data_IF_011316445192
#
_entry.id   IF_011316445192
#
_cell.length_a   1.000
_cell.length_b   1.000
_cell.length_c   1.000
_cell.angle_alpha   90.00
_cell.angle_beta   90.00
_cell.angle_gamma   90.00
#
_symmetry.space_group_name_H-M   'P 1'
#
loop_
_entity.id
_entity.type
_entity.pdbx_description
1 polymer ?
#
# COMPACT_ATOMS: atom_id res chain seq x y z
N UNK A 1 33.76 12.37 50.47
CA UNK A 1 32.80 11.78 49.89
C UNK A 1 32.14 13.38 49.47
N UNK A 2 32.60 14.27 49.35
CA UNK A 2 31.73 15.85 48.81
C UNK A 2 32.64 15.72 47.23
N UNK A 3 34.58 15.58 46.93
CA UNK A 3 35.33 15.33 45.80
C UNK A 3 34.57 14.68 44.90
N UNK A 4 34.32 13.44 45.60
CA UNK A 4 33.62 12.58 44.60
C UNK A 4 32.00 12.68 44.04
N UNK A 5 31.67 13.42 44.62
CA UNK A 5 30.65 13.74 43.62
C UNK A 5 31.03 15.00 43.44
N UNK A 6 31.29 15.80 43.46
CA UNK A 6 32.02 16.52 42.57
C UNK A 6 32.48 16.60 40.94
N UNK A 7 33.85 15.14 41.14
CA UNK A 7 34.29 14.64 40.19
C UNK A 7 33.15 13.91 39.06
N UNK A 8 31.88 13.32 39.84
CA UNK A 8 30.66 12.46 38.90
C UNK A 8 30.08 14.22 38.55
N UNK A 9 29.87 15.19 39.17
CA UNK A 9 29.24 16.63 38.48
C UNK A 9 29.88 16.50 37.56
N UNK A 10 31.67 16.72 37.43
CA UNK A 10 32.57 17.37 35.98
C UNK A 10 31.87 16.58 35.59
N UNK A 11 32.46 14.87 35.40
CA UNK A 11 32.34 13.81 34.20
C UNK A 11 31.32 13.82 33.58
N UNK A 12 30.03 14.17 34.27
CA UNK A 12 28.53 14.13 33.58
C UNK A 12 28.33 15.38 33.07
N UNK A 13 29.16 16.95 33.20
CA UNK A 13 29.03 18.16 32.26
C UNK A 13 30.34 17.88 31.50
N UNK A 14 30.74 17.16 31.12
CA UNK A 14 32.05 17.00 30.18
C UNK A 14 31.41 16.29 29.47
N UNK A 15 30.85 15.08 29.75
CA UNK A 15 29.84 14.42 28.70
C UNK A 15 28.58 14.78 28.04
N UNK A 16 27.90 15.47 28.56
CA UNK A 16 27.02 16.36 27.88
C UNK A 16 27.37 17.03 27.02
N UNK A 17 28.75 17.72 27.18
CA UNK A 17 29.45 18.82 26.12
C UNK A 17 29.77 18.39 24.80
N UNK A 18 30.38 16.48 25.18
CA UNK A 18 30.74 15.87 24.31
C UNK A 18 29.68 15.84 23.12
N UNK A 19 28.67 15.13 23.74
CA UNK A 19 27.55 14.98 22.88
C UNK A 19 27.07 16.22 22.54
N UNK A 20 26.68 16.88 22.96
CA UNK A 20 25.96 18.45 22.10
C UNK A 20 26.97 18.73 21.15
N UNK A 21 28.20 18.74 21.13
CA UNK A 21 29.52 19.13 20.15
C UNK A 21 28.79 17.85 19.10
N UNK A 22 28.47 16.82 19.48
CA UNK A 22 28.32 15.60 18.42
C UNK A 22 27.24 15.60 17.60
N UNK A 23 26.05 16.19 17.98
CA UNK A 23 24.86 16.45 17.56
C UNK A 23 25.03 17.69 17.15
N UNK A 24 25.90 18.69 17.33
CA UNK A 24 25.90 20.05 16.12
C UNK A 24 26.85 19.57 14.93
N UNK A 25 27.88 18.92 14.71
CA UNK A 25 28.57 18.36 13.78
C UNK A 25 27.39 17.17 12.70
N UNK A 26 26.92 16.67 13.70
CA UNK A 26 25.64 15.91 12.84
C UNK A 26 24.77 16.51 12.36
N UNK A 27 24.18 17.59 13.18
CA UNK A 27 23.29 18.57 12.21
C UNK A 27 23.60 19.20 10.95
N UNK A 28 25.27 19.76 11.41
CA UNK A 28 25.85 20.68 10.21
C UNK A 28 25.81 20.02 8.80
N UNK A 29 26.17 18.49 9.10
CA UNK A 29 26.04 17.32 7.99
C UNK A 29 24.64 16.94 6.99
N UNK A 30 23.77 16.71 7.98
CA UNK A 30 22.55 16.67 7.55
C UNK A 30 21.74 17.84 7.26
N UNK A 31 21.62 18.83 7.28
CA UNK A 31 21.24 20.46 6.92
C UNK A 31 21.79 21.28 6.72
N UNK A 32 22.50 21.06 5.27
CA UNK A 32 23.30 22.11 4.67
C UNK A 32 22.54 23.57 4.60
N UNK A 33 22.76 24.30 5.06
CA UNK A 33 22.34 25.85 5.02
C UNK A 33 22.16 26.51 3.85
N UNK A 34 21.16 25.85 2.96
CA UNK A 34 20.42 26.58 2.24
C UNK A 34 19.90 27.37 2.14
N UNK A 35 19.94 28.49 1.91
CA UNK A 35 19.63 29.77 2.24
C UNK A 35 18.31 29.92 1.38
N UNK A 36 17.08 29.98 2.63
CA UNK A 36 15.91 30.61 2.40
C UNK A 36 14.80 29.65 3.34
N UNK A 37 14.29 30.78 3.93
CA UNK A 37 13.74 30.18 4.73
C UNK A 37 12.68 29.55 4.81
N UNK A 38 12.29 28.43 5.58
CA UNK A 38 10.65 27.89 5.48
C UNK A 38 10.58 26.80 6.88
N UNK A 39 9.79 27.43 7.62
CA UNK A 39 9.65 26.74 9.02
C UNK A 39 9.54 25.36 9.44
N UNK A 40 9.70 24.66 10.15
CA UNK A 40 9.46 23.36 10.65
C UNK A 40 8.15 22.99 10.23
N UNK A 41 8.11 22.15 8.87
CA UNK A 41 6.93 21.43 8.49
C UNK A 41 6.30 20.59 9.67
N UNK A 42 5.41 19.97 10.02
CA UNK A 42 4.98 18.92 10.94
C UNK A 42 5.03 17.80 10.00
N UNK A 43 6.03 16.93 10.59
CA UNK A 43 5.74 15.20 9.84
C UNK A 43 4.58 14.62 10.09
N UNK A 44 3.74 15.14 8.89
CA UNK A 44 2.61 14.23 9.17
C UNK A 44 3.20 12.89 8.65
N UNK A 45 2.75 11.77 9.24
CA UNK A 45 3.13 10.44 8.99
C UNK A 45 2.17 9.99 7.56
N UNK A 46 3.16 9.89 6.37
CA UNK A 46 2.94 9.52 5.22
C UNK A 46 1.07 8.79 5.32
N UNK A 47 0.11 9.75 5.26
CA UNK A 47 -1.27 8.76 5.50
C UNK A 47 -1.43 8.50 4.02
N UNK A 48 -1.10 7.55 3.68
CA UNK A 48 -1.51 6.87 2.57
C UNK A 48 -2.95 7.10 2.29
N UNK A 49 -3.56 8.23 1.02
CA UNK A 49 -4.76 8.38 1.39
C UNK A 49 -5.90 7.37 1.32
N UNK A 50 -6.67 8.11 1.70
CA UNK A 50 -8.10 7.02 2.66
C UNK A 50 -8.52 7.05 0.90
N UNK A 51 -8.45 5.94 0.29
CA UNK A 51 -8.88 5.89 -1.08
C UNK A 51 -9.83 4.44 -0.79
N UNK A 52 -11.19 4.65 -0.56
CA UNK A 52 -12.29 3.84 -0.40
C UNK A 52 -12.12 3.10 -1.96
N UNK A 53 -12.32 2.07 -1.08
CA UNK A 53 -12.57 0.32 -1.88
C UNK A 53 -13.31 0.73 -3.25
N UNK A 54 -12.73 1.00 -4.60
CA UNK A 54 -13.81 1.05 -5.69
C UNK A 54 -14.62 -0.20 -5.62
N UNK A 55 -15.98 -0.36 -5.72
CA UNK A 55 -16.89 -1.43 -6.19
C UNK A 55 -16.90 -1.40 -7.62
N UNK A 56 -17.08 -2.08 -8.72
CA UNK A 56 -17.86 -2.38 -9.80
C UNK A 56 -18.90 -3.54 -9.84
N UNK A 57 -19.83 -2.87 -11.18
CA UNK A 57 -20.82 -3.40 -11.50
C UNK A 57 -20.47 -4.62 -12.66
N UNK A 58 -21.54 -5.37 -12.85
CA UNK A 58 -20.99 -6.61 -12.99
C UNK A 58 -21.04 -6.01 -15.14
N UNK A 59 -21.53 -5.21 -15.27
CA UNK A 59 -20.81 -4.73 -16.83
C UNK A 59 -19.63 -4.01 -16.56
N UNK A 60 -19.40 -3.06 -15.55
CA UNK A 60 -18.11 -3.14 -15.79
C UNK A 60 -16.68 -4.20 -15.73
N UNK A 61 -17.14 -5.21 -14.76
CA UNK A 61 -16.58 -6.10 -14.98
C UNK A 61 -16.06 -6.97 -16.36
N UNK A 62 -17.72 -7.02 -17.02
CA UNK A 62 -17.60 -7.96 -18.44
C UNK A 62 -16.51 -6.77 -19.28
N UNK A 63 -16.75 -5.42 -19.17
CA UNK A 63 -15.84 -4.76 -20.09
C UNK A 63 -14.20 -4.68 -19.60
N UNK A 64 -13.99 -4.50 -18.38
CA UNK A 64 -12.74 -4.87 -17.70
C UNK A 64 -12.17 -5.96 -18.73
N UNK A 65 -12.54 -7.35 -18.27
CA UNK A 65 -11.92 -8.32 -19.10
C UNK A 65 -12.30 -8.59 -20.00
N UNK A 66 -13.01 -7.40 -20.84
CA UNK A 66 -13.16 -7.61 -22.30
C UNK A 66 -14.05 -8.98 -22.75
N UNK A 67 -14.70 -9.68 -22.18
CA UNK A 67 -15.69 -10.87 -22.16
C UNK A 67 -16.75 -11.27 -22.37
N UNK A 68 -17.59 -11.90 -22.95
CA UNK A 68 -18.99 -11.71 -23.03
C UNK A 68 -19.68 -12.18 -21.63
N UNK A 69 -21.18 -11.47 -21.35
CA UNK A 69 -21.77 -11.91 -20.17
C UNK A 69 -21.66 -13.39 -19.86
N UNK A 70 -22.07 -14.12 -21.10
CA UNK A 70 -22.64 -15.43 -20.90
C UNK A 70 -21.03 -16.21 -20.41
N UNK A 71 -19.96 -15.53 -20.76
CA UNK A 71 -18.40 -16.31 -20.41
C UNK A 71 -18.51 -15.80 -19.08
N UNK A 72 -19.16 -14.60 -18.73
CA UNK A 72 -19.00 -13.95 -17.12
C UNK A 72 -19.82 -14.99 -16.27
N UNK A 73 -20.56 -15.15 -16.41
CA UNK A 73 -21.94 -16.18 -15.82
C UNK A 73 -21.29 -17.69 -15.39
N UNK A 74 -20.80 -18.41 -16.33
CA UNK A 74 -20.19 -19.47 -16.66
C UNK A 74 -18.82 -19.82 -15.98
N UNK A 75 -17.92 -19.16 -16.69
CA UNK A 75 -16.40 -19.47 -15.98
C UNK A 75 -15.68 -18.16 -14.70
N UNK A 76 -16.66 -17.33 -14.66
CA UNK A 76 -15.88 -15.24 -13.67
C UNK A 76 -16.42 -15.85 -12.31
N UNK A 77 -17.98 -15.80 -12.55
CA UNK A 77 -19.10 -15.38 -11.50
C UNK A 77 -18.74 -16.37 -10.98
N UNK A 78 -18.57 -16.19 -9.12
CA UNK A 78 -18.68 -17.53 -8.01
C UNK A 78 -17.27 -18.36 -8.52
N UNK A 79 -16.18 -18.17 -9.13
CA UNK A 79 -15.06 -19.21 -9.60
C UNK A 79 -14.20 -18.40 -9.00
N UNK A 80 -13.82 -17.31 -10.00
CA UNK A 80 -12.52 -16.35 -10.27
C UNK A 80 -12.80 -15.31 -8.96
N UNK A 81 -14.15 -14.27 -9.24
CA UNK A 81 -14.31 -13.41 -8.36
C UNK A 81 -15.68 -14.09 -7.55
N UNK A 82 -15.70 -13.04 -6.16
CA UNK A 82 -16.53 -13.35 -5.44
C UNK A 82 -17.70 -12.22 -5.14
N UNK A 83 -18.67 -11.91 -5.06
CA UNK A 83 -19.63 -10.57 -4.83
C UNK A 83 -19.70 -10.11 -3.58
N UNK A 84 -19.19 -9.15 -3.26
CA UNK A 84 -18.91 -8.50 -1.84
C UNK A 84 -19.93 -8.48 -1.44
N UNK A 85 -20.80 -7.42 -1.75
CA UNK A 85 -22.18 -7.15 -1.65
C UNK A 85 -23.41 -6.76 -2.54
N UNK A 86 -24.74 -6.74 -2.52
CA UNK A 86 -25.52 -6.99 -3.17
C UNK A 86 -26.60 -5.52 -2.83
N UNK A 87 -27.02 -4.99 -3.93
CA UNK A 87 -28.36 -3.91 -3.79
C UNK A 87 -29.31 -4.29 -4.84
N UNK A 88 -30.39 -5.13 -3.93
CA UNK A 88 -31.90 -5.95 -4.41
C UNK A 88 -30.93 -6.58 -5.25
N UNK A 89 -31.18 -7.85 -5.93
CA UNK A 89 -30.81 -8.49 -7.22
C UNK A 89 -29.28 -8.37 -7.70
N UNK A 90 -28.46 -7.51 -7.90
CA UNK A 90 -27.33 -6.62 -8.38
C UNK A 90 -26.36 -6.94 -7.71
N UNK A 91 -25.23 -7.63 -8.17
CA UNK A 91 -23.87 -8.06 -7.32
C UNK A 91 -23.07 -6.74 -7.43
N UNK A 92 -22.33 -6.74 -6.95
CA UNK A 92 -21.24 -5.63 -6.50
C UNK A 92 -19.68 -6.35 -6.49
N UNK A 93 -18.56 -5.85 -6.83
CA UNK A 93 -17.43 -6.98 -7.14
C UNK A 93 -16.29 -5.73 -6.62
N UNK A 94 -15.11 -6.35 -5.86
CA UNK A 94 -14.28 -5.62 -5.58
C UNK A 94 -13.01 -4.80 -6.50
N UNK A 95 -12.88 -3.76 -7.11
CA UNK A 95 -11.69 -3.51 -8.04
C UNK A 95 -10.36 -4.08 -7.81
N UNK A 96 -10.25 -4.61 -6.43
CA UNK A 96 -8.74 -5.27 -6.07
C UNK A 96 -8.83 -6.55 -6.66
N UNK A 97 -10.10 -7.67 -6.57
CA UNK A 97 -9.79 -8.80 -6.64
C UNK A 97 -10.19 -8.77 -8.40
N UNK A 98 -10.85 -8.30 -9.07
CA UNK A 98 -10.97 -8.11 -10.39
C UNK A 98 -9.03 -8.07 -10.93
N UNK A 99 -8.30 -7.05 -10.49
CA UNK A 99 -6.98 -6.20 -10.76
C UNK A 99 -6.14 -7.60 -10.60
N UNK A 100 -6.43 -8.50 -9.59
CA UNK A 100 -5.76 -9.73 -8.98
C UNK A 100 -6.29 -10.75 -9.77
N UNK A 101 -7.12 -10.75 -10.32
CA UNK A 101 -7.58 -12.06 -11.37
C UNK A 101 -6.74 -11.79 -12.48
N UNK A 102 -6.53 -10.42 -13.15
CA UNK A 102 -5.88 -9.89 -14.39
C UNK A 102 -4.38 -10.00 -13.98
N UNK A 103 -3.81 -9.81 -13.17
CA UNK A 103 -2.43 -10.04 -12.80
C UNK A 103 -2.13 -11.51 -13.11
N UNK A 104 -3.01 -12.57 -13.20
CA UNK A 104 -2.63 -13.76 -13.37
C UNK A 104 -3.34 -14.26 -14.92
N UNK A 105 -3.26 -13.37 -16.02
CA UNK A 105 -3.68 -13.55 -17.34
C UNK A 105 -3.14 -12.68 -18.01
N UNK A 106 -2.18 -13.72 -18.88
CA UNK A 106 -0.91 -13.24 -19.80
C UNK A 106 -1.74 -12.08 -20.93
N UNK A 107 -0.84 -11.14 -21.10
CA UNK A 107 -1.05 -9.97 -21.49
C UNK A 107 -1.62 -10.58 -23.29
N UNK A 108 -1.24 -11.63 -23.87
CA UNK A 108 -1.82 -12.27 -25.30
C UNK A 108 -3.18 -12.78 -25.02
N UNK A 109 -3.31 -13.34 -23.86
CA UNK A 109 -4.77 -14.00 -24.15
C UNK A 109 -5.63 -13.82 -23.41
N UNK A 110 -6.57 -12.53 -23.95
CA UNK A 110 -7.68 -12.07 -23.63
C UNK A 110 -8.66 -12.72 -24.25
N UNK A 111 -10.10 -13.84 -23.56
CA UNK A 111 -11.33 -13.94 -24.25
C UNK A 111 -11.29 -15.54 -23.12
N UNK A 112 -12.59 -15.85 -23.49
CA UNK A 112 -13.32 -17.31 -23.13
C UNK A 112 -12.29 -18.11 -22.38
N UNK A 113 -11.71 -18.74 -23.40
CA UNK A 113 -11.08 -19.70 -23.53
C UNK A 113 -10.12 -19.69 -22.34
N UNK A 114 -9.35 -18.38 -22.27
CA UNK A 114 -8.35 -18.44 -20.78
C UNK A 114 -9.39 -18.31 -19.54
N UNK A 115 -10.28 -18.05 -19.90
CA UNK A 115 -11.04 -18.12 -18.09
C UNK A 115 -11.25 -19.26 -18.17
N UNK A 116 -11.49 -20.24 -19.31
CA UNK A 116 -11.89 -21.53 -18.41
C UNK A 116 -10.75 -21.97 -17.84
N UNK A 117 -9.40 -22.35 -18.71
CA UNK A 117 -8.18 -22.25 -18.49
C UNK A 117 -8.50 -22.13 -16.90
N UNK A 118 -8.03 -20.78 -16.75
CA UNK A 118 -8.37 -20.39 -15.03
C UNK A 118 -8.74 -21.26 -14.24
N UNK A 119 -10.21 -21.18 -14.47
CA UNK A 119 -11.15 -21.94 -13.96
C UNK A 119 -10.46 -23.39 -13.48
N UNK A 120 -10.32 -23.78 -14.67
CA UNK A 120 -10.14 -25.69 -14.03
C UNK A 120 -8.52 -25.18 -12.98
N UNK A 121 -7.89 -24.84 -13.68
CA UNK A 121 -6.67 -24.78 -12.57
C UNK A 121 -6.84 -24.31 -10.98
N UNK A 122 -7.81 -24.06 -10.70
CA UNK A 122 -8.52 -23.55 -9.51
C UNK A 122 -9.11 -24.67 -9.01
N UNK A 123 -9.63 -25.40 -9.68
CA UNK A 123 -10.17 -27.08 -9.22
C UNK A 123 -9.15 -28.65 -8.93
N UNK A 124 -8.44 -28.31 -9.93
CA UNK A 124 -7.14 -29.38 -9.61
C UNK A 124 -6.76 -29.15 -8.39
N UNK A 125 -6.75 -27.93 -7.58
CA UNK A 125 -5.40 -27.16 -6.48
C UNK A 125 -6.67 -27.85 -5.60
#
# INVERSE_FOLDING_TARGET
MKEMLQQIIDQQNQTNSLLSQQNEMLMGRLYPVAGNATEPQPIIPDQKPDVLPRHLTVSEVIDYFEVSQATFYRNIKNVLIHPVNKVGNRPYYLFSDVEEVMKHIPAHEKGAWTFKKLKNRLKDG
#
